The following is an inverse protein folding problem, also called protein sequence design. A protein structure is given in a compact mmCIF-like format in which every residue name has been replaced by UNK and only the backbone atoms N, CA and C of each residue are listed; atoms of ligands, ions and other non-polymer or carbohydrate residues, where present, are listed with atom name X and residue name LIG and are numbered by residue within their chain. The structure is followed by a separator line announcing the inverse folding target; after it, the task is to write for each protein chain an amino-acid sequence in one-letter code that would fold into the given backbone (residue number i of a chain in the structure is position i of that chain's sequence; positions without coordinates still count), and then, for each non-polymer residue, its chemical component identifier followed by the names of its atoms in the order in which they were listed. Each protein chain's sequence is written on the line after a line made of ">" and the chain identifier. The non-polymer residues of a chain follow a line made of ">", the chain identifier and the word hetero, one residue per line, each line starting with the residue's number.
data_IF_274700639299
#
_entry.id   IF_274700639299
#
_cell.length_a   1.000
_cell.length_b   1.000
_cell.length_c   1.000
_cell.angle_alpha   90.00
_cell.angle_beta   90.00
_cell.angle_gamma   90.00
#
_symmetry.space_group_name_H-M   'P 1'
#
loop_
_entity.id
_entity.type
_entity.pdbx_description
1 polymer ?
#
# COMPACT_ATOMS: atom_id res chain seq x y z
N UNK A 1 9.48 -10.86 -34.47
CA UNK A 1 8.85 -9.94 -33.99
C UNK A 1 7.88 -10.85 -32.88
N UNK A 2 8.62 -10.34 -31.55
CA UNK A 2 8.33 -10.69 -30.12
C UNK A 2 7.63 -9.92 -29.82
N UNK A 3 6.34 -9.20 -29.91
CA UNK A 3 5.76 -8.19 -29.34
C UNK A 3 4.79 -8.28 -28.23
N UNK A 4 4.90 -9.74 -28.14
CA UNK A 4 3.49 -10.20 -27.21
C UNK A 4 3.83 -11.29 -26.12
N UNK A 5 4.79 -11.61 -25.79
CA UNK A 5 5.01 -12.42 -24.86
C UNK A 5 4.70 -11.91 -23.46
N UNK A 6 4.80 -10.62 -23.19
CA UNK A 6 4.46 -9.80 -21.64
C UNK A 6 2.87 -10.39 -21.59
N UNK A 7 1.78 -10.66 -22.79
CA UNK A 7 0.36 -10.61 -22.89
C UNK A 7 -0.02 -12.08 -22.89
N UNK A 8 1.26 -13.06 -22.21
CA UNK A 8 0.64 -14.11 -21.83
C UNK A 8 -0.19 -14.24 -20.67
N UNK A 9 -1.32 -15.50 -20.88
CA UNK A 9 -2.54 -15.46 -19.68
C UNK A 9 -1.75 -15.74 -18.70
N UNK A 10 -0.82 -16.79 -18.21
CA UNK A 10 0.18 -16.78 -16.98
C UNK A 10 0.89 -15.77 -16.37
N UNK A 11 2.04 -15.00 -17.32
CA UNK A 11 2.34 -13.35 -17.02
C UNK A 11 1.25 -12.55 -16.29
N UNK A 12 0.30 -12.06 -17.00
CA UNK A 12 -0.49 -11.68 -16.53
C UNK A 12 -1.36 -11.96 -15.46
N UNK A 13 -1.69 -13.30 -15.21
CA UNK A 13 -2.15 -13.71 -13.87
C UNK A 13 -1.21 -13.46 -12.48
N UNK A 14 -0.24 -14.27 -13.24
CA UNK A 14 1.23 -13.46 -12.27
C UNK A 14 1.15 -12.07 -11.58
N UNK A 15 1.35 -11.48 -12.02
CA UNK A 15 1.27 -9.79 -11.91
C UNK A 15 -0.01 -9.34 -11.24
N UNK A 16 -1.17 -9.94 -11.72
CA UNK A 16 -2.27 -9.29 -10.87
C UNK A 16 -2.38 -9.83 -8.97
N UNK A 17 -1.79 -11.39 -9.11
CA UNK A 17 -1.59 -12.05 -7.98
C UNK A 17 -1.04 -11.59 -7.18
N UNK A 18 0.37 -10.85 -7.60
CA UNK A 18 1.53 -10.21 -6.78
C UNK A 18 1.35 -8.83 -6.87
N UNK A 19 0.41 -8.28 -7.47
CA UNK A 19 -0.51 -6.31 -7.36
C UNK A 19 -1.18 -6.95 -5.81
N UNK A 20 -1.80 -7.89 -5.93
CA UNK A 20 -3.14 -8.10 -5.02
C UNK A 20 -2.47 -8.82 -3.72
N UNK A 21 -1.40 -9.17 -3.50
CA UNK A 21 -0.66 -9.34 -2.33
C UNK A 21 -0.30 -7.83 -1.46
N UNK A 22 0.77 -8.01 -2.64
CA UNK A 22 1.23 -5.93 -1.89
C UNK A 22 0.18 -5.53 -1.68
N UNK A 23 -1.24 -5.17 -2.18
CA UNK A 23 -2.25 -4.33 -1.49
C UNK A 23 -2.74 -4.84 -0.37
N UNK A 24 -2.98 -5.96 -0.47
CA UNK A 24 -3.73 -6.78 1.15
C UNK A 24 -2.35 -6.64 2.11
N UNK A 25 -0.87 -6.38 1.79
CA UNK A 25 0.02 -6.34 2.81
C UNK A 25 -0.01 -5.07 3.35
N UNK A 26 0.06 -3.81 2.41
CA UNK A 26 -0.78 -2.22 2.77
C UNK A 26 -1.32 -2.35 3.58
N UNK A 27 -2.71 -2.58 3.15
CA UNK A 27 -3.87 -2.52 3.94
C UNK A 27 -3.72 -3.09 5.57
N UNK A 28 -3.12 -4.32 5.52
CA UNK A 28 -2.75 -4.94 6.95
C UNK A 28 -1.80 -4.11 7.58
N UNK A 29 -0.98 -3.52 6.71
CA UNK A 29 0.05 -2.25 7.88
C UNK A 29 -0.70 -1.19 8.73
N UNK A 30 -1.77 -0.67 7.18
CA UNK A 30 -2.24 0.41 7.53
C UNK A 30 -3.29 0.12 8.84
N UNK A 31 -3.98 -0.97 9.17
CA UNK A 31 -4.83 -1.18 10.01
C UNK A 31 -4.19 -1.52 11.12
N UNK A 32 -3.12 -1.95 11.27
CA UNK A 32 -1.87 -2.39 12.68
C UNK A 32 -1.80 -0.71 13.18
N UNK A 33 -1.52 -0.06 12.24
CA UNK A 33 -1.14 1.45 12.59
C UNK A 33 -1.83 2.16 13.18
N UNK A 34 -3.34 2.32 12.62
CA UNK A 34 -4.69 2.74 12.68
C UNK A 34 -4.98 2.65 14.40
N UNK A 35 -4.76 0.77 14.74
CA UNK A 35 -5.28 0.42 16.18
C UNK A 35 -3.98 0.73 16.65
N UNK A 36 -2.50 1.07 16.55
CA UNK A 36 -1.26 1.60 17.38
C UNK A 36 -1.64 2.59 17.67
N UNK A 37 -2.62 3.65 17.03
CA UNK A 37 -2.75 5.29 17.27
C UNK A 37 -3.69 5.14 17.62
N UNK A 38 -3.07 5.75 19.20
CA UNK A 38 -4.28 6.03 20.54
C UNK A 38 -5.50 7.36 19.77
N UNK A 39 -5.90 7.70 18.62
CA UNK A 39 -6.29 8.46 18.02
C UNK A 39 -7.35 8.03 16.96
N UNK A 40 -8.66 8.12 16.45
CA UNK A 40 -9.12 8.03 15.48
C UNK A 40 -8.95 8.35 14.20
N UNK A 41 -7.82 8.34 13.35
CA UNK A 41 -7.32 9.09 12.44
C UNK A 41 -8.21 9.75 11.61
N UNK A 42 -9.45 9.04 11.41
CA UNK A 42 -10.60 9.65 10.46
C UNK A 42 -10.78 11.35 10.78
N UNK A 43 -11.66 11.08 12.04
CA UNK A 43 -12.08 12.36 12.59
C UNK A 43 -11.01 12.94 12.88
N UNK A 44 -10.05 12.80 13.11
CA UNK A 44 -8.58 13.80 13.39
C UNK A 44 -8.27 14.06 12.04
N UNK A 45 -8.34 13.69 10.62
CA UNK A 45 -7.73 13.78 9.52
C UNK A 45 -8.56 14.56 8.96
N UNK A 46 -9.93 14.36 8.83
CA UNK A 46 -11.27 14.41 7.48
C UNK A 46 -12.16 16.17 8.51
N UNK A 47 -12.10 15.53 9.84
CA UNK A 47 -13.10 16.68 10.56
C UNK A 47 -12.32 17.87 11.10
N UNK A 48 -11.70 16.81 11.86
CA UNK A 48 -10.44 18.34 12.51
C UNK A 48 -9.39 19.13 11.52
N UNK A 49 -9.42 18.32 10.49
CA UNK A 49 -8.23 18.54 9.60
C UNK A 49 -6.78 19.03 10.05
N UNK A 50 -6.44 17.63 10.91
CA UNK A 50 -5.36 17.88 11.81
C UNK A 50 -3.98 17.25 10.54
N UNK A 51 -3.52 18.60 10.30
CA UNK A 51 -2.51 18.73 9.38
C UNK A 51 -1.20 17.55 9.59
N UNK A 52 -0.57 17.83 11.08
CA UNK A 52 0.53 17.25 11.46
C UNK A 52 0.15 15.62 11.03
N UNK A 53 -0.76 14.96 11.82
CA UNK A 53 -1.23 13.70 11.58
C UNK A 53 -1.21 12.98 10.29
N UNK A 54 -2.05 13.94 8.97
CA UNK A 54 -2.22 13.52 7.80
C UNK A 54 -0.77 13.51 7.38
N UNK A 55 0.53 14.37 7.54
CA UNK A 55 1.58 13.95 7.27
C UNK A 55 2.52 12.77 7.54
N UNK A 56 1.83 12.56 9.03
CA UNK A 56 2.17 11.33 9.30
C UNK A 56 2.09 10.49 8.47
N UNK A 57 0.90 10.20 8.41
CA UNK A 57 -0.12 9.41 7.52
C UNK A 57 0.65 8.75 6.14
N UNK A 58 0.66 9.48 5.45
CA UNK A 58 0.96 10.21 4.39
C UNK A 58 2.70 9.60 4.12
N UNK A 59 3.10 10.21 5.27
CA UNK A 59 4.97 9.15 5.17
C UNK A 59 5.02 8.25 5.36
N UNK A 60 3.95 7.35 6.27
CA UNK A 60 3.65 6.22 6.47
C UNK A 60 3.30 5.06 5.71
N UNK A 61 2.72 5.61 4.56
CA UNK A 61 2.09 5.12 3.68
C UNK A 61 2.84 5.26 2.28
N UNK A 62 3.68 6.06 2.14
CA UNK A 62 4.81 6.10 1.33
C UNK A 62 6.02 4.74 1.81
N UNK A 63 6.19 5.17 3.42
CA UNK A 63 7.26 3.66 3.44
C UNK A 63 7.35 2.99 2.98
N UNK A 64 5.93 2.05 3.82
CA UNK A 64 5.22 1.08 3.72
C UNK A 64 5.21 0.62 2.57
N UNK A 65 4.59 1.64 1.58
CA UNK A 65 4.50 1.43 -0.54
C UNK A 65 6.20 0.88 -0.86
N UNK A 66 7.30 1.40 -0.37
CA UNK A 66 8.54 1.02 -0.63
C UNK A 66 9.02 -0.10 0.03
N UNK A 67 8.71 -0.74 1.40
CA UNK A 67 9.03 -1.88 1.69
C UNK A 67 8.39 -2.77 0.66
N UNK A 68 7.33 -2.63 0.73
CA UNK A 68 6.31 -3.50 -0.59
C UNK A 68 7.01 -3.65 -1.43
N UNK A 69 7.01 -2.80 -2.26
CA UNK A 69 8.03 -2.93 -3.16
C UNK A 69 9.55 -3.10 -3.32
N UNK A 70 10.11 -3.18 -2.35
CA UNK A 70 11.32 -3.54 -2.26
C UNK A 70 11.16 -5.32 -2.40
N UNK A 71 10.76 -5.67 -1.67
CA UNK A 71 9.80 -7.25 -1.35
C UNK A 71 9.49 -8.27 -2.31
N UNK A 72 8.96 -7.24 -3.46
CA UNK A 72 8.45 -7.73 -4.70
C UNK A 72 9.75 -7.72 -5.64
N UNK A 73 10.17 -6.75 -5.77
CA UNK A 73 11.50 -6.46 -6.64
C UNK A 73 12.81 -7.29 -6.15
N UNK A 74 12.76 -8.07 -5.44
CA UNK A 74 14.26 -9.46 -4.75
C UNK A 74 13.87 -11.04 -5.39
#
# INVERSE_FOLDING_TARGET
>A
MEGFEWLKPSVVLGSILYAVIGVLVFWISFVIIDKLTPYKLWEEIVEHKNMALAVVVAAMCLSIGQIVAAAIHG
#
